data_IF_978524194358
#
_entry.id   IF_978524194358
#
_cell.length_a   1.000
_cell.length_b   1.000
_cell.length_c   1.000
_cell.angle_alpha   90.00
_cell.angle_beta   90.00
_cell.angle_gamma   90.00
#
_symmetry.space_group_name_H-M   'P 1'
#
loop_
_entity.id
_entity.type
_entity.pdbx_description
1 polymer ?
#
# COMPACT_ATOMS: atom_id res chain seq x y z
N UNK A 1 0.06 -19.78 -1.31
CA UNK A 1 -0.27 -21.11 -0.26
C UNK A 1 -0.45 -20.94 1.24
N UNK A 2 1.18 -20.61 1.41
CA UNK A 2 1.29 -20.30 2.85
C UNK A 2 0.19 -19.21 3.73
N UNK A 3 0.29 -18.02 3.12
CA UNK A 3 -0.41 -16.82 3.11
C UNK A 3 -2.09 -16.78 4.07
N UNK A 4 -2.57 -18.06 2.47
CA UNK A 4 -3.87 -17.99 2.95
C UNK A 4 -4.44 -18.82 3.98
N UNK A 5 -3.74 -20.08 4.26
CA UNK A 5 -3.46 -20.45 5.45
C UNK A 5 -3.46 -19.64 6.56
N UNK A 6 -2.75 -18.58 6.99
CA UNK A 6 -2.56 -17.88 7.96
C UNK A 6 -3.76 -16.85 8.09
N UNK A 7 -3.97 -16.15 7.38
CA UNK A 7 -5.82 -15.24 6.93
C UNK A 7 -7.07 -16.35 7.78
N UNK A 8 -7.09 -17.63 7.54
CA UNK A 8 -7.89 -18.90 8.18
C UNK A 8 -8.06 -18.55 9.30
N UNK A 9 -6.53 -19.21 9.95
CA UNK A 9 -6.04 -18.75 11.17
C UNK A 9 -6.72 -17.72 11.95
N UNK A 10 -6.26 -16.84 11.97
CA UNK A 10 -6.47 -15.19 12.19
C UNK A 10 -8.43 -14.99 12.87
N UNK A 11 -8.89 -15.94 11.74
CA UNK A 11 -10.31 -15.80 11.97
C UNK A 11 -10.77 -16.53 12.76
N UNK A 12 -10.20 -17.70 13.39
CA UNK A 12 -10.79 -18.42 14.63
C UNK A 12 -11.87 -19.78 13.75
N UNK A 13 -12.06 -20.27 12.59
CA UNK A 13 -12.42 -21.62 12.00
C UNK A 13 -11.58 -22.45 11.78
N UNK A 14 -11.78 -23.44 12.91
CA UNK A 14 -11.52 -24.36 12.64
C UNK A 14 -11.99 -25.56 11.77
N UNK A 15 -11.39 -26.08 10.54
CA UNK A 15 -11.87 -26.61 9.48
C UNK A 15 -12.63 -28.10 10.09
N UNK A 16 -13.76 -27.84 10.50
CA UNK A 16 -14.23 -28.76 10.13
C UNK A 16 -14.68 -29.21 8.47
N UNK A 17 -14.75 -30.29 8.11
CA UNK A 17 -15.35 -30.17 6.45
C UNK A 17 -16.94 -30.08 7.20
N UNK A 18 -17.07 -28.54 6.93
CA UNK A 18 -18.51 -28.16 7.01
C UNK A 18 -18.90 -28.63 5.65
N UNK A 19 -19.94 -29.39 5.20
CA UNK A 19 -20.86 -29.32 4.22
C UNK A 19 -21.51 -28.05 4.19
N UNK A 20 -20.45 -27.22 2.74
CA UNK A 20 -20.84 -25.82 2.77
C UNK A 20 -22.23 -25.38 2.27
N UNK A 21 -23.29 -24.93 2.84
CA UNK A 21 -24.26 -24.92 2.43
C UNK A 21 -24.46 -24.09 1.10
N UNK A 22 -25.00 -24.20 -0.13
CA UNK A 22 -25.29 -23.27 -1.57
C UNK A 22 -25.21 -22.03 -1.26
N UNK A 23 -26.10 -21.89 -0.31
CA UNK A 23 -26.00 -19.97 0.34
C UNK A 23 -25.03 -19.17 0.91
N UNK A 24 -24.40 -20.19 1.60
CA UNK A 24 -23.67 -20.39 2.41
C UNK A 24 -22.19 -19.91 1.45
N UNK A 25 -22.22 -20.94 0.40
CA UNK A 25 -21.11 -20.65 -0.48
C UNK A 25 -21.29 -19.61 -1.60
N UNK A 26 -22.40 -19.14 -2.33
CA UNK A 26 -22.91 -18.12 -3.16
C UNK A 26 -22.75 -16.87 -1.99
N UNK A 27 -22.78 -16.62 -0.73
CA UNK A 27 -22.84 -15.94 -0.23
C UNK A 27 -21.67 -15.05 0.21
N UNK A 28 -20.52 -15.94 0.46
CA UNK A 28 -19.15 -15.78 0.39
C UNK A 28 -18.72 -15.42 -0.72
N UNK A 29 -18.78 -15.56 -2.02
CA UNK A 29 -18.21 -15.57 -3.31
C UNK A 29 -18.68 -14.04 -3.66
N UNK A 30 -20.26 -13.49 -3.38
CA UNK A 30 -20.46 -12.35 -3.65
C UNK A 30 -19.85 -11.13 -2.75
N UNK A 31 -19.64 -11.79 -1.44
CA UNK A 31 -19.49 -10.90 -0.36
C UNK A 31 -17.43 -10.85 -0.59
N UNK A 32 -17.01 -11.65 -0.86
CA UNK A 32 -15.20 -11.56 -1.46
C UNK A 32 -15.34 -10.74 -2.29
N UNK A 33 -16.22 -10.70 -3.65
CA UNK A 33 -15.98 -10.31 -4.87
C UNK A 33 -16.58 -8.31 -5.00
N UNK A 34 -17.72 -8.62 -3.80
CA UNK A 34 -17.58 -6.91 -3.25
C UNK A 34 -16.46 -6.72 -2.17
N UNK A 35 -15.95 -7.45 -1.70
CA UNK A 35 -15.03 -6.72 -0.68
C UNK A 35 -13.45 -6.33 -1.93
N UNK A 36 -13.63 -7.31 -2.67
CA UNK A 36 -12.38 -7.19 -3.84
C UNK A 36 -12.24 -5.67 -4.76
N UNK A 37 -13.63 -5.95 -5.18
CA UNK A 37 -13.76 -4.38 -6.00
C UNK A 37 -14.32 -3.38 -5.53
N UNK A 38 -14.87 -3.27 -4.53
CA UNK A 38 -15.51 -2.65 -3.65
C UNK A 38 -16.87 -2.32 -4.85
N UNK A 39 -17.44 -3.05 -4.91
CA UNK A 39 -18.97 -3.12 -6.17
C UNK A 39 -19.57 -1.75 -5.12
N UNK A 40 -20.37 -2.33 -4.19
CA UNK A 40 -21.40 -1.31 -3.50
C UNK A 40 -20.92 0.21 -3.50
N UNK A 41 -19.21 -0.10 -2.76
CA UNK A 41 -18.75 1.26 -2.84
C UNK A 41 -18.96 2.18 -4.02
N UNK A 42 -18.68 2.10 -4.89
CA UNK A 42 -18.80 2.92 -6.43
C UNK A 42 -20.45 2.46 -6.97
N UNK A 43 -21.29 1.91 -6.14
CA UNK A 43 -22.29 1.99 -6.94
C UNK A 43 -23.25 0.97 -7.86
N UNK A 44 -22.11 0.10 -8.43
CA UNK A 44 -22.02 -0.91 -9.17
C UNK A 44 -23.25 -1.74 -9.03
N UNK A 45 -23.97 -1.56 -7.51
CA UNK A 45 -24.36 -2.57 -7.43
C UNK A 45 -25.36 -2.26 -6.19
N UNK A 46 -26.94 -2.42 -6.30
CA UNK A 46 -27.72 -1.19 -5.32
C UNK A 46 -28.01 -2.06 -3.80
N UNK A 47 -27.47 -3.13 -3.59
CA UNK A 47 -27.42 -4.19 -2.34
C UNK A 47 -26.95 -5.67 -2.90
N UNK A 48 -26.19 -5.92 -1.99
CA UNK A 48 -25.70 -7.27 -2.00
C UNK A 48 -26.75 -8.80 -1.61
N UNK A 49 -27.68 -8.28 -0.69
CA UNK A 49 -28.80 -9.07 -0.11
C UNK A 49 -29.82 -8.62 -1.86
N UNK A 50 -30.00 -8.09 -2.21
CA UNK A 50 -30.83 -7.89 -3.33
C UNK A 50 -30.43 -9.09 -4.58
N UNK A 51 -28.86 -9.16 -4.83
CA UNK A 51 -28.77 -10.11 -5.38
C UNK A 51 -28.45 -11.26 -5.12
N UNK A 52 -28.09 -11.31 -3.83
CA UNK A 52 -28.13 -13.07 -3.29
C UNK A 52 -29.66 -13.46 -3.07
N UNK A 53 -29.78 -12.77 -3.36
CA UNK A 53 -31.56 -13.39 -3.35
C UNK A 53 -32.57 -13.94 -4.76
N UNK A 54 -31.50 -13.46 -5.42
CA UNK A 54 -31.61 -13.70 -7.12
C UNK A 54 -30.78 -15.17 -7.35
N UNK A 55 -29.44 -14.83 -6.86
CA UNK A 55 -28.54 -15.99 -6.88
C UNK A 55 -28.72 -16.83 -6.75
N UNK A 56 -29.70 -17.31 -4.90
CA UNK A 56 -30.22 -18.26 -4.24
C UNK A 56 -31.21 -18.83 -5.13
N UNK A 57 -31.90 -18.65 -5.89
CA UNK A 57 -33.16 -18.23 -6.79
C UNK A 57 -33.32 -19.20 -8.43
N UNK A 58 -31.88 -19.44 -8.31
CA UNK A 58 -31.08 -19.48 -9.90
C UNK A 58 -30.99 -21.30 -10.26
N UNK A 59 -32.14 -21.11 -11.02
CA UNK A 59 -31.79 -23.07 -11.50
C UNK A 59 -30.72 -23.33 -12.14
N UNK A 60 -30.07 -22.29 -12.82
CA UNK A 60 -28.56 -23.31 -13.11
C UNK A 60 -28.04 -23.22 -12.22
N UNK A 61 -27.52 -22.56 -11.32
CA UNK A 61 -26.75 -22.71 -9.99
C UNK A 61 -26.82 -23.72 -9.27
N UNK A 62 -27.90 -23.76 -9.13
CA UNK A 62 -28.71 -24.81 -8.60
C UNK A 62 -28.23 -26.21 -9.13
N UNK A 63 -28.86 -26.45 -10.30
CA UNK A 63 -28.05 -27.93 -11.37
C UNK A 63 -26.76 -27.73 -10.99
N UNK A 64 -26.04 -27.12 -10.46
CA UNK A 64 -24.73 -27.56 -10.97
C UNK A 64 -23.66 -27.28 -9.58
N UNK A 65 -24.89 -27.02 -8.51
CA UNK A 65 -23.80 -27.12 -7.01
C UNK A 65 -23.30 -28.50 -7.06
N UNK A 66 -22.83 -29.36 -6.19
CA UNK A 66 -22.16 -30.17 -5.74
C UNK A 66 -21.38 -31.03 -7.27
N UNK A 67 -22.00 -30.66 -8.40
CA UNK A 67 -21.87 -31.56 -9.55
C UNK A 67 -20.33 -30.65 -10.75
N UNK A 68 -20.20 -30.33 -10.57
CA UNK A 68 -19.29 -28.90 -10.84
C UNK A 68 -17.95 -28.42 -9.68
N UNK A 69 -16.58 -28.44 -10.45
CA UNK A 69 -15.42 -28.51 -9.44
C UNK A 69 -15.99 -26.87 -9.25
N UNK A 70 -15.58 -26.48 -8.06
CA UNK A 70 -15.82 -25.46 -7.34
C UNK A 70 -14.97 -24.20 -8.68
N UNK A 71 -14.31 -24.34 -8.52
CA UNK A 71 -13.63 -23.06 -9.61
C UNK A 71 -14.49 -22.82 -10.84
N UNK A 72 -15.12 -23.37 -11.63
CA UNK A 72 -15.97 -23.53 -12.52
C UNK A 72 -17.30 -23.04 -11.90
N UNK A 73 -17.80 -23.41 -10.81
CA UNK A 73 -18.93 -22.92 -10.26
C UNK A 73 -18.55 -21.56 -9.68
N UNK A 74 -17.80 -21.29 -9.32
CA UNK A 74 -17.78 -19.89 -8.84
C UNK A 74 -17.81 -18.74 -9.94
N UNK A 75 -16.71 -19.14 -11.40
CA UNK A 75 -16.68 -18.71 -12.65
C UNK A 75 -18.00 -18.27 -13.13
N UNK A 76 -18.89 -19.12 -12.73
CA UNK A 76 -20.62 -18.92 -13.32
C UNK A 76 -21.70 -17.98 -12.22
N UNK A 77 -21.26 -18.33 -10.58
CA UNK A 77 -21.90 -17.37 -9.89
C UNK A 77 -21.83 -15.93 -10.24
N UNK A 78 -20.21 -15.68 -10.36
CA UNK A 78 -19.76 -14.74 -10.86
C UNK A 78 -19.82 -14.09 -12.64
N UNK A 79 -20.23 -15.18 -13.40
CA UNK A 79 -20.51 -14.59 -14.74
C UNK A 79 -22.15 -13.99 -14.65
N UNK A 80 -23.08 -14.98 -13.39
CA UNK A 80 -24.37 -14.19 -13.90
C UNK A 80 -24.73 -12.90 -13.09
N UNK A 81 -23.37 -12.58 -11.94
CA UNK A 81 -23.41 -11.42 -11.33
C UNK A 81 -23.10 -10.49 -12.07
N UNK A 82 -22.06 -10.24 -12.99
CA UNK A 82 -21.95 -9.20 -13.42
C UNK A 82 -22.62 -9.55 -14.59
N UNK A 83 -23.10 -10.47 -15.09
CA UNK A 83 -24.21 -10.35 -16.83
C UNK A 83 -25.38 -9.65 -16.66
N UNK A 84 -26.02 -9.99 -15.33
CA UNK A 84 -27.34 -9.74 -15.06
C UNK A 84 -28.17 -8.71 -13.59
N UNK A 85 -26.61 -8.13 -13.16
CA UNK A 85 -26.73 -7.29 -11.92
C UNK A 85 -25.74 -5.91 -12.44
N UNK A 86 -24.60 -6.10 -12.54
CA UNK A 86 -23.66 -5.37 -12.64
C UNK A 86 -23.52 -4.57 -14.52
N UNK A 87 -23.70 -5.41 -15.12
CA UNK A 87 -23.47 -5.27 -16.71
C UNK A 87 -24.64 -3.98 -17.12
N UNK A 88 -26.05 -4.32 -16.64
CA UNK A 88 -27.11 -3.20 -17.11
C UNK A 88 -26.97 -1.53 -16.70
N UNK A 89 -26.45 -1.89 -15.26
CA UNK A 89 -26.19 -0.20 -14.27
C UNK A 89 -25.32 0.07 -15.47
N UNK A 90 -24.22 -0.54 -16.00
CA UNK A 90 -22.83 0.54 -16.32
C UNK A 90 -23.02 1.65 -17.32
N UNK A 91 -24.13 1.39 -18.56
CA UNK A 91 -24.10 2.84 -19.25
C UNK A 91 -24.97 3.79 -18.64
N UNK A 92 -25.49 3.34 -17.34
CA UNK A 92 -26.61 4.39 -16.60
C UNK A 92 -25.30 5.46 -15.77
N UNK A 93 -24.73 4.84 -15.29
CA UNK A 93 -23.83 4.50 -14.32
C UNK A 93 -22.34 5.66 -14.95
N UNK A 94 -22.16 5.19 -16.33
CA UNK A 94 -20.90 5.88 -16.88
C UNK A 94 -21.87 7.41 -17.59
N UNK A 95 -22.87 7.23 -18.01
CA UNK A 95 -23.81 8.56 -18.28
C UNK A 95 -24.21 9.50 -17.05
N UNK A 96 -24.33 8.84 -15.52
CA UNK A 96 -24.75 10.02 -14.75
C UNK A 96 -23.97 10.65 -14.05
N UNK A 97 -22.73 9.33 -14.22
CA UNK A 97 -21.47 9.72 -13.00
C UNK A 97 -20.33 8.97 -13.38
N UNK A 98 -19.59 9.77 -14.57
CA UNK A 98 -18.05 9.19 -15.22
C UNK A 98 -17.02 9.01 -13.89
N UNK A 99 -17.23 9.72 -13.53
CA UNK A 99 -15.89 9.96 -12.32
C UNK A 99 -15.93 8.68 -11.67
N UNK A 100 -17.29 8.59 -10.87
CA UNK A 100 -17.46 7.28 -10.09
C UNK A 100 -16.51 6.20 -10.66
N UNK A 101 -16.82 5.99 -12.10
CA UNK A 101 -16.39 5.02 -12.73
C UNK A 101 -15.19 4.80 -12.94
N UNK A 102 -14.51 6.51 -13.81
CA UNK A 102 -13.04 6.08 -13.48
C UNK A 102 -11.97 5.84 -12.02
N UNK A 103 -12.68 6.23 -11.19
CA UNK A 103 -12.37 6.23 -9.49
C UNK A 103 -11.98 4.34 -9.55
N UNK A 104 -12.96 3.29 -9.28
CA UNK A 104 -13.35 2.29 -9.54
C UNK A 104 -12.08 1.47 -10.65
N UNK A 105 -11.92 2.08 -11.76
CA UNK A 105 -10.48 1.46 -12.35
C UNK A 105 -9.70 2.03 -12.42
N UNK A 106 -9.15 3.25 -11.54
CA UNK A 106 -8.02 3.65 -10.61
C UNK A 106 -7.65 2.71 -9.80
N UNK A 107 -8.15 2.42 -9.02
CA UNK A 107 -8.61 1.71 -7.67
C UNK A 107 -8.26 0.22 -7.98
N UNK A 108 -8.36 -0.15 -8.88
CA UNK A 108 -8.28 -1.42 -9.80
C UNK A 108 -6.51 -1.54 -10.80
N UNK A 109 -6.42 -0.29 -11.23
CA UNK A 109 -5.70 -0.24 -11.94
C UNK A 109 -4.12 0.02 -10.45
N UNK A 110 -4.39 0.57 -9.19
CA UNK A 110 -3.35 0.89 -8.23
C UNK A 110 -3.48 -0.96 -7.70
N UNK A 111 -3.74 -1.46 -7.37
CA UNK A 111 -3.54 -2.86 -7.10
C UNK A 111 -3.00 -3.71 -8.12
N UNK A 112 -3.56 -3.63 -9.20
CA UNK A 112 -2.12 -3.87 -10.15
C UNK A 112 -0.96 -3.48 -10.49
N UNK A 113 -0.89 -2.63 -10.08
CA UNK A 113 0.51 -1.85 -10.16
C UNK A 113 1.23 -2.27 -8.83
N UNK A 114 0.60 -2.34 -7.66
CA UNK A 114 1.61 -3.35 -6.36
C UNK A 114 2.25 -4.28 -6.79
N UNK A 115 1.48 -4.95 -7.85
CA UNK A 115 1.63 -6.74 -7.68
C UNK A 115 2.79 -6.50 -8.84
N UNK A 116 2.76 -5.39 -10.02
CA UNK A 116 3.81 -5.55 -10.97
C UNK A 116 5.21 -4.84 -10.54
N UNK A 117 4.93 -4.27 -9.55
CA UNK A 117 5.87 -3.81 -9.10
C UNK A 117 6.64 -4.78 -8.02
N UNK A 118 5.83 -5.57 -7.12
CA UNK A 118 6.44 -6.92 -6.98
C UNK A 118 7.48 -7.35 -7.51
N UNK A 119 6.66 -8.00 -8.73
CA UNK A 119 7.43 -8.65 -9.66
C UNK A 119 8.81 -7.96 -10.54
N UNK A 120 8.70 -6.81 -10.40
CA UNK A 120 10.25 -5.96 -11.08
C UNK A 120 10.70 -5.53 -9.73
N UNK A 121 11.08 -6.17 -8.35
CA UNK A 121 11.71 -5.18 -7.33
C UNK A 121 13.04 -5.83 -7.60
N UNK A 122 14.06 -6.32 -9.00
CA UNK A 122 15.05 -6.50 -8.94
C UNK A 122 15.48 -5.32 -10.16
N UNK A 123 14.43 -4.84 -10.81
CA UNK A 123 14.74 -3.85 -11.94
C UNK A 123 15.18 -2.60 -11.03
N UNK A 124 16.40 -2.40 -11.63
CA UNK A 124 16.91 -0.53 -11.40
C UNK A 124 16.29 0.60 -12.02
N UNK A 125 15.09 1.35 -11.20
CA UNK A 125 14.36 1.96 -11.66
C UNK A 125 14.58 3.88 -11.21
N UNK A 126 14.44 4.56 -11.75
CA UNK A 126 14.30 6.02 -11.17
C UNK A 126 14.32 6.14 -9.54
N UNK A 127 13.48 5.36 -8.68
CA UNK A 127 13.39 5.44 -7.67
C UNK A 127 14.58 4.69 -6.67
N UNK A 128 15.69 4.36 -7.65
CA UNK A 128 16.60 3.88 -7.03
C UNK A 128 17.45 5.39 -6.47
N UNK A 129 17.70 6.27 -7.40
CA UNK A 129 18.21 7.49 -7.51
C UNK A 129 17.37 8.58 -6.67
N UNK A 130 16.24 8.31 -6.65
CA UNK A 130 15.28 9.85 -6.16
C UNK A 130 15.15 9.26 -4.45
N UNK A 131 15.11 7.55 -4.37
CA UNK A 131 14.52 7.12 -2.99
C UNK A 131 13.27 8.12 -2.23
N UNK A 132 12.03 7.91 -2.97
CA UNK A 132 10.82 8.01 -2.51
C UNK A 132 10.36 7.37 -1.21
N UNK A 133 10.90 6.49 -0.55
CA UNK A 133 10.35 5.91 0.50
C UNK A 133 9.81 6.20 1.58
N UNK A 134 8.83 6.13 1.49
CA UNK A 134 8.78 4.60 1.44
C UNK A 134 7.10 4.31 0.18
N UNK A 135 7.16 5.45 -0.57
CA UNK A 135 6.13 5.16 -2.12
C UNK A 135 7.44 4.78 -3.09
N UNK A 136 6.65 4.87 -4.17
CA UNK A 136 7.44 4.54 -5.47
C UNK A 136 7.06 5.77 -6.60
N UNK A 137 8.07 6.21 -7.17
CA UNK A 137 7.60 6.97 -8.67
C UNK A 137 7.18 5.77 -9.95
N UNK A 138 8.31 4.96 -9.21
CA UNK A 138 8.38 4.30 -10.83
C UNK A 138 6.82 3.65 -11.11
N UNK A 139 6.35 3.52 -10.16
CA UNK A 139 5.04 2.54 -10.03
C UNK A 139 3.74 3.26 -9.60
N UNK A 140 3.74 4.27 -9.55
CA UNK A 140 2.61 5.44 -8.97
C UNK A 140 1.79 5.39 -9.76
N UNK A 141 0.39 4.75 -9.02
CA UNK A 141 -0.86 5.06 -9.81
C UNK A 141 -0.84 6.17 -9.50
N UNK A 142 -1.13 6.85 -11.15
CA UNK A 142 -1.48 8.52 -11.08
C UNK A 142 -2.61 8.48 -11.87
N UNK A 143 -3.48 9.63 -11.29
CA UNK A 143 -4.91 9.39 -12.24
C UNK A 143 -4.52 10.15 -14.01
N UNK A 144 -3.59 11.29 -13.79
CA UNK A 144 -3.31 11.95 -15.15
C UNK A 144 -2.49 10.50 -16.40
N UNK A 145 -1.49 9.91 -15.56
CA UNK A 145 -1.15 8.65 -16.55
C UNK A 145 -2.01 7.76 -16.76
N UNK A 146 -2.70 7.09 -15.90
CA UNK A 146 -3.88 6.09 -16.15
C UNK A 146 -4.75 6.91 -17.49
N UNK A 147 -5.57 7.87 -17.33
CA UNK A 147 -6.28 8.88 -17.87
C UNK A 147 -5.55 8.50 -20.01
N UNK A 148 -4.22 9.09 -19.38
CA UNK A 148 -3.21 9.22 -21.13
C UNK A 148 -2.92 7.43 -21.40
N UNK A 149 -2.75 6.58 -20.83
CA UNK A 149 -2.32 5.48 -21.27
C UNK A 149 -3.80 4.67 -21.43
N UNK A 150 -4.57 4.56 -20.85
CA UNK A 150 -6.49 3.67 -20.26
C UNK A 150 -7.05 4.38 -21.82
N UNK A 151 -7.45 3.33 -22.94
CA UNK A 151 -8.70 3.24 -23.63
C UNK A 151 -10.00 3.64 -23.21
N UNK A 152 -10.21 4.92 -22.70
CA UNK A 152 -11.86 4.93 -21.95
C UNK A 152 -12.55 4.77 -22.80
N UNK A 153 -12.70 4.69 -24.13
CA UNK A 153 -13.73 4.33 -24.96
C UNK A 153 -14.17 3.05 -25.10
N UNK A 154 -12.93 1.91 -25.19
CA UNK A 154 -13.14 0.71 -24.70
C UNK A 154 -13.64 0.64 -23.61
N UNK A 155 -13.45 0.68 -22.35
CA UNK A 155 -14.43 0.40 -20.96
C UNK A 155 -15.91 0.76 -21.26
N UNK A 156 -16.60 2.12 -21.58
CA UNK A 156 -17.56 2.32 -22.29
C UNK A 156 -18.30 1.33 -23.05
N UNK A 157 -17.63 0.71 -23.66
CA UNK A 157 -18.74 -0.23 -24.68
C UNK A 157 -18.87 -1.53 -23.72
N UNK A 158 -19.66 -2.26 -23.70
CA UNK A 158 -20.50 -3.10 -22.84
C UNK A 158 -19.80 -4.39 -23.03
N UNK A 159 -18.94 -4.77 -23.74
CA UNK A 159 -18.05 -5.97 -24.09
C UNK A 159 -16.63 -6.15 -23.05
N UNK A 160 -16.42 -5.35 -22.27
CA UNK A 160 -15.50 -5.64 -21.13
C UNK A 160 -15.82 -6.16 -19.86
N UNK A 161 -16.54 -6.73 -19.06
CA UNK A 161 -17.42 -6.66 -17.97
C UNK A 161 -17.63 -8.23 -17.27
N UNK A 162 -16.10 -8.98 -17.54
CA UNK A 162 -15.62 -9.89 -16.43
C UNK A 162 -14.44 -9.14 -15.26
N UNK A 163 -14.42 -9.28 -14.42
CA UNK A 163 -13.19 -8.69 -13.05
C UNK A 163 -12.07 -8.67 -14.08
N UNK A 164 -12.12 -9.74 -14.27
CA UNK A 164 -10.73 -10.83 -14.83
C UNK A 164 -10.74 -10.78 -16.40
N UNK A 165 -11.16 -10.22 -17.25
CA UNK A 165 -10.61 -9.60 -18.68
C UNK A 165 -10.26 -8.21 -18.51
N UNK A 166 -11.30 -7.36 -17.11
CA UNK A 166 -10.69 -5.89 -16.85
C UNK A 166 -9.56 -5.84 -16.48
N UNK A 167 -9.04 -6.45 -15.47
CA UNK A 167 -7.95 -6.70 -14.36
C UNK A 167 -6.92 -6.88 -15.85
N UNK A 168 -6.76 -7.85 -16.60
CA UNK A 168 -6.04 -8.51 -17.43
C UNK A 168 -5.59 -7.53 -18.42
N UNK A 169 -6.73 -6.78 -18.94
CA UNK A 169 -6.33 -5.21 -20.13
C UNK A 169 -5.38 -4.38 -19.47
N UNK A 170 -5.80 -3.81 -18.23
CA UNK A 170 -5.41 -3.37 -17.49
C UNK A 170 -3.88 -3.74 -17.18
N UNK A 171 -3.88 -4.56 -16.75
CA UNK A 171 -2.81 -5.29 -16.84
C UNK A 171 -1.64 -5.55 -17.82
N UNK A 172 -2.31 -5.74 -19.33
CA UNK A 172 -0.99 -5.76 -19.99
C UNK A 172 -0.97 -4.37 -20.78
N UNK A 173 -2.07 -3.17 -20.36
CA UNK A 173 -1.54 -1.86 -20.64
C UNK A 173 -0.62 -1.26 -19.56
N UNK A 174 -0.72 -1.85 -18.15
CA UNK A 174 0.03 -0.79 -17.36
C UNK A 174 1.83 -1.83 -17.33
N UNK A 175 1.69 -3.14 -17.65
CA UNK A 175 3.17 -4.02 -18.08
C UNK A 175 3.77 -3.21 -19.07
N UNK A 176 3.40 -2.34 -20.36
CA UNK A 176 3.70 -1.91 -21.25
C UNK A 176 4.34 -0.18 -20.97
N UNK A 177 3.58 0.20 -20.34
CA UNK A 177 3.47 1.57 -19.61
C UNK A 177 4.57 2.09 -18.56
N UNK A 178 4.67 0.55 -17.31
CA UNK A 178 5.47 0.74 -16.44
C UNK A 178 6.73 0.23 -16.41
N UNK A 179 7.94 0.56 -15.59
CA UNK A 179 7.80 1.52 -14.52
C UNK A 179 8.01 2.72 -15.56
N UNK A 180 7.83 4.07 -14.66
CA UNK A 180 7.60 5.70 -15.22
C UNK A 180 9.26 5.68 -15.48
N UNK A 181 9.82 6.19 -16.39
CA UNK A 181 11.18 6.16 -16.34
C UNK A 181 11.27 7.95 -16.57
N UNK A 182 12.48 8.67 -16.23
CA UNK A 182 12.34 10.12 -16.01
C UNK A 182 12.07 11.49 -17.08
N UNK A 183 12.15 10.91 -18.32
CA UNK A 183 11.72 11.72 -19.04
C UNK A 183 9.89 11.78 -18.87
N UNK A 184 9.45 10.50 -18.75
CA UNK A 184 7.95 10.51 -18.74
C UNK A 184 7.65 11.13 -17.20
N UNK A 185 8.16 10.76 -16.04
CA UNK A 185 8.12 11.43 -14.93
C UNK A 185 7.98 12.87 -15.12
N UNK A 186 8.95 13.69 -15.73
CA UNK A 186 9.31 15.06 -15.85
C UNK A 186 7.85 16.00 -16.78
N UNK A 187 7.44 15.07 -17.77
CA UNK A 187 6.15 15.28 -18.57
C UNK A 187 4.81 15.24 -18.05
N UNK A 188 4.83 14.53 -17.14
CA UNK A 188 3.67 14.52 -16.02
C UNK A 188 3.71 15.49 -14.92
N UNK A 189 5.46 15.54 -14.68
CA UNK A 189 5.13 17.10 -13.47
C UNK A 189 5.02 18.50 -13.79
N UNK A 190 5.30 18.36 -15.36
CA UNK A 190 5.07 19.76 -16.46
C UNK A 190 3.31 19.67 -16.35
N UNK A 191 2.65 18.87 -16.28
CA UNK A 191 1.50 18.79 -16.32
C UNK A 191 0.38 19.00 -15.49
N UNK A 192 1.19 19.36 -14.68
CA UNK A 192 0.73 19.39 -12.82
C UNK A 192 -0.25 17.91 -12.37
N UNK A 193 0.96 17.16 -12.06
CA UNK A 193 0.08 15.80 -12.48
C UNK A 193 0.52 15.81 -10.64
N UNK A 194 -0.76 15.97 -9.77
CA UNK A 194 -0.85 15.98 -8.26
C UNK A 194 -0.34 14.51 -7.54
N UNK A 195 -0.70 13.34 -8.28
CA UNK A 195 -0.74 12.10 -7.42
C UNK A 195 1.34 12.02 -7.61
N UNK A 196 1.41 12.05 -8.55
CA UNK A 196 3.38 12.49 -8.69
C UNK A 196 4.38 13.71 -7.97
N UNK A 197 3.47 14.65 -8.15
CA UNK A 197 3.95 16.01 -7.29
C UNK A 197 3.64 15.80 -5.66
N UNK A 198 2.79 14.71 -5.03
CA UNK A 198 2.46 14.68 -3.95
C UNK A 198 4.08 13.81 -3.21
N UNK A 199 4.49 12.94 -4.26
CA UNK A 199 5.10 11.33 -3.84
C UNK A 199 6.65 12.80 -4.43
N UNK A 200 6.85 13.50 -5.40
CA UNK A 200 8.03 14.55 -5.66
C UNK A 200 8.23 15.31 -4.39
N UNK A 201 7.37 15.78 -4.02
CA UNK A 201 7.27 17.03 -2.51
C UNK A 201 8.42 16.20 -1.71
N UNK A 202 7.77 14.51 -0.85
CA UNK A 202 8.20 14.01 -0.49
C UNK A 202 9.48 14.02 -0.49
N UNK A 203 10.10 13.83 -1.88
CA UNK A 203 12.17 13.33 -2.23
C UNK A 203 12.08 14.39 -1.91
N UNK A 204 11.70 15.78 -2.43
CA UNK A 204 12.44 16.67 -2.12
C UNK A 204 12.66 17.29 -0.59
N UNK A 205 11.43 17.14 0.36
CA UNK A 205 11.45 16.95 1.79
C UNK A 205 12.82 15.95 2.12
N UNK A 206 13.34 14.59 1.63
CA UNK A 206 14.47 14.26 1.87
C UNK A 206 15.14 14.38 2.05
N UNK A 207 15.77 14.87 0.37
CA UNK A 207 16.75 15.38 0.20
C UNK A 207 17.40 16.56 1.14
N UNK A 208 16.41 17.60 0.91
CA UNK A 208 16.51 18.99 2.18
C UNK A 208 17.15 18.25 3.79
N UNK A 209 16.85 17.47 4.27
CA UNK A 209 17.22 16.50 5.42
C UNK A 209 18.71 16.32 5.17
N UNK A 210 19.09 15.57 4.06
CA UNK A 210 20.52 14.97 3.91
C UNK A 210 21.11 16.50 3.78
N UNK A 211 20.54 17.55 2.83
CA UNK A 211 21.56 18.90 2.66
C UNK A 211 22.32 19.29 4.15
N UNK A 212 20.69 19.33 5.17
CA UNK A 212 21.02 19.81 6.21
C UNK A 212 21.57 19.54 7.26
N UNK A 213 21.81 17.88 7.04
CA UNK A 213 22.88 17.02 8.40
C UNK A 213 24.27 17.24 7.17
N UNK A 214 24.31 17.40 6.59
CA UNK A 214 25.89 17.59 5.79
C UNK A 214 26.53 19.03 6.20
N UNK A 215 25.39 20.05 6.13
CA UNK A 215 25.89 21.11 5.84
C UNK A 215 25.84 21.82 7.80
N UNK A 216 24.58 21.78 8.42
CA UNK A 216 24.52 22.33 9.42
C UNK A 216 24.97 21.22 10.96
N UNK A 217 25.48 20.49 10.61
CA UNK A 217 26.17 19.60 11.78
C UNK A 217 26.16 20.53 13.16
N UNK A 218 25.45 19.40 14.05
CA UNK A 218 25.21 20.06 15.34
C UNK A 218 24.16 21.83 16.05
N UNK A 219 23.32 21.76 14.85
CA UNK A 219 22.37 22.83 15.30
C UNK A 219 20.77 21.93 16.15
N UNK A 220 20.86 23.22 17.26
CA UNK A 220 19.82 22.50 17.63
C UNK A 220 17.97 23.11 17.08
N UNK A 221 18.30 23.95 15.75
CA UNK A 221 17.22 24.26 15.00
C UNK A 221 17.30 23.94 13.43
N UNK A 222 17.59 22.37 13.37
CA UNK A 222 17.90 21.61 12.57
C UNK A 222 16.02 21.13 11.74
N UNK A 223 15.43 21.09 12.59
CA UNK A 223 14.21 20.70 12.09
C UNK A 223 13.73 21.36 11.29
N UNK A 224 13.21 23.01 12.12
CA UNK A 224 13.06 24.94 11.43
C UNK A 224 13.58 24.73 10.49
N UNK A 225 14.93 24.75 10.38
CA UNK A 225 15.99 24.72 9.35
C UNK A 225 15.66 24.22 8.05
N UNK A 226 15.15 22.48 8.42
CA UNK A 226 14.75 22.12 7.44
C UNK A 226 13.44 22.46 6.81
N UNK A 227 12.29 22.43 7.44
CA UNK A 227 11.02 22.92 6.95
C UNK A 227 11.30 24.05 6.28
N UNK A 228 11.91 25.19 6.43
CA UNK A 228 12.04 26.55 5.80
C UNK A 228 12.83 26.30 4.27
N UNK A 229 13.70 25.55 4.20
CA UNK A 229 14.64 24.99 3.05
C UNK A 229 13.57 24.27 2.23
N UNK A 230 12.76 23.10 2.50
CA UNK A 230 12.37 22.77 2.11
C UNK A 230 10.94 23.57 1.37
N UNK A 231 10.31 24.25 1.97
CA UNK A 231 9.25 24.82 1.69
C UNK A 231 9.59 26.04 0.54
N UNK A 232 10.53 26.67 0.57
CA UNK A 232 11.28 27.49 -0.19
C UNK A 232 12.22 27.03 -1.66
N UNK A 233 12.09 25.16 -1.29
CA UNK A 233 12.53 24.69 -2.68
C UNK A 233 11.69 23.65 -3.11
N UNK A 234 10.63 23.47 -2.29
CA UNK A 234 9.30 22.94 -3.18
C UNK A 234 9.15 23.69 -3.83
N UNK A 235 8.66 25.02 -3.83
CA UNK A 235 8.08 25.70 -4.85
C UNK A 235 8.62 26.56 -5.53
N UNK A 236 9.96 26.67 -5.29
CA UNK A 236 10.39 27.08 -6.67
C UNK A 236 11.48 26.16 -7.57
N UNK A 237 11.59 24.66 -6.81
CA UNK A 237 11.43 23.47 -8.39
C UNK A 237 9.96 23.13 -9.01
N UNK A 238 8.73 23.30 -8.09
CA UNK A 238 6.98 23.48 -8.55
C UNK A 238 7.32 24.57 -9.92
N UNK A 239 7.90 25.85 -9.36
CA UNK A 239 7.67 26.88 -10.22
C UNK A 239 8.45 26.17 -11.63
N UNK A 240 9.85 25.93 -11.49
CA UNK A 240 10.50 25.98 -12.70
C UNK A 240 10.40 24.74 -13.44
N UNK A 241 9.46 23.97 -12.78
CA UNK A 241 9.16 22.20 -13.89
C UNK A 241 7.70 22.98 -14.50
N UNK A 242 6.80 23.41 -13.43
CA UNK A 242 5.33 23.80 -14.52
C UNK A 242 5.63 25.00 -15.45
N UNK A 243 6.89 25.89 -15.71
CA UNK A 243 7.24 26.99 -16.35
C UNK A 243 7.64 26.36 -17.44
N UNK A 244 7.92 25.19 -17.58
CA UNK A 244 9.48 24.61 -18.50
C UNK A 244 10.56 25.26 -18.48
N UNK A 245 10.93 26.00 -17.39
CA UNK A 245 12.43 26.37 -17.36
C UNK A 245 13.41 25.26 -16.73
N UNK A 246 12.89 24.18 -16.02
CA UNK A 246 13.57 23.42 -15.34
C UNK A 246 14.62 22.99 -16.59
N UNK A 247 16.20 22.42 -16.47
CA UNK A 247 16.89 21.46 -17.22
C UNK A 247 16.15 20.29 -17.68
N UNK A 248 16.53 19.77 -18.86
CA UNK A 248 16.31 18.38 -19.27
C UNK A 248 17.23 17.58 -18.25
N UNK A 249 16.37 16.48 -17.83
CA UNK A 249 16.97 15.34 -16.99
C UNK A 249 17.07 14.19 -17.81
N UNK A 250 18.52 13.42 -18.03
CA UNK A 250 19.03 12.41 -18.67
C UNK A 250 18.38 10.64 -17.32
N UNK A 251 18.41 11.23 -16.24
CA UNK A 251 18.46 9.91 -15.24
C UNK A 251 17.73 10.87 -13.68
N UNK A 252 17.22 9.71 -12.64
CA UNK A 252 17.09 10.07 -11.76
C UNK A 252 18.07 11.02 -10.76
N UNK A 253 19.51 10.40 -10.63
CA UNK A 253 20.36 11.29 -10.40
C UNK A 253 20.77 12.40 -10.84
N UNK A 254 20.35 12.91 -11.99
CA UNK A 254 20.97 14.33 -12.62
C UNK A 254 19.64 15.13 -12.15
N UNK A 255 18.09 14.81 -11.56
CA UNK A 255 17.30 15.18 -10.95
C UNK A 255 17.43 15.37 -9.36
N UNK A 256 17.66 13.93 -8.67
CA UNK A 256 18.47 14.29 -7.16
C UNK A 256 19.12 15.54 -6.75
N UNK A 257 20.21 15.98 -7.92
CA UNK A 257 21.39 16.43 -7.86
C UNK A 257 21.15 18.15 -8.01
N UNK A 258 19.97 18.12 -8.86
CA UNK A 258 19.74 19.73 -9.37
C UNK A 258 18.73 19.93 -7.74
N UNK A 259 17.80 18.85 -7.22
CA UNK A 259 17.08 19.33 -6.14
C UNK A 259 17.93 19.65 -4.93
N UNK A 260 19.05 18.92 -4.78
CA UNK A 260 20.29 19.19 -3.67
C UNK A 260 20.64 20.59 -3.67
N UNK A 261 20.90 20.98 -5.20
CA UNK A 261 21.38 22.08 -5.07
C UNK A 261 20.51 23.29 -5.08
N UNK A 262 19.29 23.17 -5.06
CA UNK A 262 18.32 24.35 -5.22
C UNK A 262 18.04 24.60 -3.63
N UNK A 263 18.10 23.33 -2.69
CA UNK A 263 18.07 23.00 -1.13
C UNK A 263 19.23 23.82 -0.86
N UNK A 264 20.47 23.52 -1.07
CA UNK A 264 21.94 24.11 -0.66
C UNK A 264 21.86 25.46 -0.76
N UNK A 265 21.06 26.21 -1.88
CA UNK A 265 21.24 27.50 -1.85
C UNK A 265 20.38 28.45 -1.87
N UNK A 266 19.12 27.88 -1.15
CA UNK A 266 17.94 27.94 -0.26
C UNK A 266 19.19 27.98 1.32
N UNK A 267 19.36 27.12 1.69
CA UNK A 267 19.75 26.48 3.05
C UNK A 267 20.91 28.08 3.30
N UNK A 268 22.03 28.33 2.22
CA UNK A 268 22.52 29.20 2.38
C UNK A 268 22.05 30.88 2.25
N UNK A 269 21.10 30.87 1.62
CA UNK A 269 20.35 31.62 1.53
C UNK A 269 19.36 32.07 3.49
N UNK A 270 18.81 31.32 4.04
CA UNK A 270 18.44 31.27 5.08
C UNK A 270 19.45 31.76 6.27
N UNK A 271 21.10 31.11 6.14
CA UNK A 271 21.21 31.03 7.23
C UNK A 271 22.36 32.39 6.79
N UNK A 272 22.51 33.23 5.89
CA UNK A 272 22.91 34.63 5.31
C UNK A 272 22.20 35.35 6.22
N UNK A 273 20.37 35.09 6.11
CA UNK A 273 19.58 36.14 6.23
C UNK A 273 19.84 36.12 8.17
N UNK A 274 20.02 34.71 8.77
CA UNK A 274 19.91 34.49 10.08
C UNK A 274 21.63 34.56 10.68
N UNK A 275 22.56 35.52 9.92
CA UNK A 275 23.87 35.57 10.77
C UNK A 275 25.03 34.45 11.06
N UNK A 276 24.06 33.07 10.59
CA UNK A 276 24.87 31.48 10.74
C UNK A 276 25.30 31.07 10.20
N UNK A 277 26.87 31.75 9.79
CA UNK A 277 27.67 31.17 9.09
C UNK A 277 28.55 30.17 9.39
N UNK A 278 28.77 29.32 9.19
CA UNK A 278 30.15 28.32 9.18
C UNK A 278 30.35 28.29 7.40
N UNK A 279 31.79 28.27 7.23
CA UNK A 279 32.22 27.80 6.12
C UNK A 279 32.31 26.83 5.86
N UNK A 280 31.40 25.53 5.29
CA UNK A 280 32.17 24.30 4.55
C UNK A 280 31.84 24.47 3.03
N UNK A 281 32.85 24.47 2.51
CA UNK A 281 33.28 24.42 0.92
C UNK A 281 33.27 22.54 0.55
N UNK A 282 31.75 22.01 0.36
CA UNK A 282 31.30 20.99 -0.43
C UNK A 282 30.65 21.10 -1.62
N UNK A 283 31.47 20.07 -2.23
CA UNK A 283 31.14 20.61 -3.94
C UNK A 283 29.79 19.08 -3.92
N UNK A 284 29.27 19.25 -5.17
CA UNK A 284 27.97 18.77 -5.58
C UNK A 284 28.43 17.67 -6.08
N UNK A 285 29.66 17.55 -6.40
CA UNK A 285 29.85 15.59 -6.66
C UNK A 285 29.88 14.53 -5.19
N UNK A 286 30.26 15.59 -4.28
CA UNK A 286 29.86 14.76 -2.92
C UNK A 286 28.66 14.08 -2.73
N UNK A 287 27.34 14.69 -3.53
CA UNK A 287 25.76 14.23 -3.17
C UNK A 287 26.10 12.82 -3.97
N UNK A 288 26.79 12.98 -5.00
CA UNK A 288 27.05 11.39 -5.57
C UNK A 288 27.09 10.30 -5.58
N UNK A 289 28.80 10.50 -4.53
CA UNK A 289 29.41 9.80 -3.45
C UNK A 289 28.24 9.46 -2.70
N UNK A 290 27.64 10.18 -1.83
CA UNK A 290 26.03 10.01 -0.92
C UNK A 290 25.30 9.08 -1.72
N UNK A 291 26.10 7.98 -2.22
CA UNK A 291 25.18 6.78 -1.94
C UNK A 291 24.35 6.80 -0.65
N UNK A 292 23.70 6.11 0.19
CA UNK A 292 23.29 6.27 1.24
C UNK A 292 23.98 4.63 1.82
N UNK A 293 25.06 4.90 1.72
CA UNK A 293 26.41 3.44 2.52
C UNK A 293 26.42 4.99 4.07
N UNK A 294 25.91 4.79 5.07
CA UNK A 294 25.85 3.63 5.72
C UNK A 294 23.89 3.45 5.96
N UNK A 295 23.14 2.51 5.02
CA UNK A 295 22.42 1.83 6.40
C UNK A 295 22.83 0.36 6.64
N UNK A 296 22.88 0.31 8.12
CA UNK A 296 22.61 -1.37 8.22
C UNK A 296 22.23 -1.90 7.53
N UNK A 297 22.68 -3.15 7.37
CA UNK A 297 21.74 -4.28 6.14
C UNK A 297 20.78 -4.54 7.11
N UNK A 298 19.30 -3.63 7.27
CA UNK A 298 18.37 -3.56 7.45
C UNK A 298 17.45 -3.83 6.88
N UNK A 299 17.35 -4.84 6.19
CA UNK A 299 16.28 -5.51 5.44
C UNK A 299 15.49 -4.56 4.21
N UNK A 300 15.72 -4.77 3.32
CA UNK A 300 14.86 -4.61 1.92
C UNK A 300 13.08 -5.56 2.58
N UNK A 301 12.35 -4.48 2.79
CA UNK A 301 11.07 -4.64 3.69
C UNK A 301 10.10 -3.78 4.14
N UNK A 302 10.55 -2.82 3.10
CA UNK A 302 9.29 -1.56 3.09
C UNK A 302 8.19 -1.99 2.25
N UNK A 303 7.22 -1.96 2.29
CA UNK A 303 6.20 -1.72 1.65
C UNK A 303 5.53 -0.65 2.33
N UNK A 304 5.02 0.18 1.03
CA UNK A 304 4.30 1.31 1.74
C UNK A 304 3.71 1.91 2.63
N UNK A 305 3.89 1.72 4.33
CA UNK A 305 3.28 2.06 4.93
C UNK A 305 2.43 3.10 5.18
N UNK A 306 2.02 4.32 3.75
CA UNK A 306 1.66 4.95 3.60
C UNK A 306 0.31 5.22 2.72
N UNK A 307 0.74 4.26 2.11
CA UNK A 307 -0.79 3.71 1.18
C UNK A 307 -1.87 3.22 2.01
N UNK A 308 -2.30 3.10 3.23
CA UNK A 308 -2.79 1.99 4.03
C UNK A 308 -3.96 3.33 4.25
N UNK A 309 -5.12 2.66 3.61
CA UNK A 309 -6.30 3.29 3.85
C UNK A 309 -6.81 3.00 5.00
N UNK A 310 -6.65 4.00 5.97
CA UNK A 310 -7.39 3.74 7.20
C UNK A 310 -8.48 2.95 7.38
N UNK A 311 -9.67 3.44 6.38
CA UNK A 311 -10.36 3.43 6.27
C UNK A 311 -11.20 1.58 5.57
N UNK A 312 -10.31 1.13 5.36
CA UNK A 312 -10.01 -0.31 5.00
C UNK A 312 -9.65 -1.75 5.93
N UNK A 313 -10.04 -2.19 6.32
CA UNK A 313 -9.95 -3.05 7.54
C UNK A 313 -9.02 -4.34 6.87
N UNK A 314 -8.92 -4.29 5.57
CA UNK A 314 -8.25 -5.52 4.93
C UNK A 314 -6.24 -5.12 4.72
N UNK A 315 -6.59 -3.62 4.11
CA UNK A 315 -5.16 -3.21 4.18
C UNK A 315 -4.68 -2.85 5.46
N UNK A 316 -5.62 -2.33 6.86
CA UNK A 316 -5.17 -2.02 7.69
C UNK A 316 -4.66 -3.51 8.91
N UNK A 317 -5.40 -4.68 8.11
CA UNK A 317 -4.86 -5.21 8.49
C UNK A 317 -3.26 -6.43 8.03
N UNK A 318 -2.76 -6.01 7.17
CA UNK A 318 -2.13 -6.61 5.90
C UNK A 318 -0.62 -5.99 6.34
N UNK A 319 -1.33 -4.14 6.30
CA UNK A 319 0.19 -3.55 6.81
C UNK A 319 0.53 -3.94 8.38
N UNK A 320 -0.68 -4.42 9.16
CA UNK A 320 -0.41 -4.46 10.64
C UNK A 320 0.51 -6.18 10.89
N UNK A 321 0.58 -6.91 9.47
CA UNK A 321 0.68 -8.46 9.54
C UNK A 321 2.19 -8.21 9.50
N UNK A 322 2.60 -7.47 7.98
CA UNK A 322 3.77 -6.84 7.73
C UNK A 322 4.51 -6.32 8.40
N UNK A 323 3.99 -5.38 9.24
CA UNK A 323 4.77 -4.76 10.64
C UNK A 323 5.25 -5.81 11.53
N UNK A 324 4.71 -6.61 12.18
CA UNK A 324 4.73 -7.69 12.72
C UNK A 324 5.69 -8.76 12.25
N UNK A 325 6.10 -8.71 11.03
CA UNK A 325 6.62 -9.91 10.66
C UNK A 325 8.04 -9.49 10.19
N UNK A 326 7.95 -8.58 9.56
CA UNK A 326 9.10 -7.68 9.29
C UNK A 326 9.85 -6.70 10.13
N UNK A 327 9.42 -6.42 11.47
CA UNK A 327 9.74 -6.14 12.60
C UNK A 327 10.29 -4.85 12.27
N UNK A 328 10.05 -3.92 11.10
CA UNK A 328 10.48 -2.45 11.20
C UNK A 328 10.77 -1.71 12.17
N UNK A 329 12.07 -0.87 12.53
CA UNK A 329 12.68 -0.39 13.27
C UNK A 329 11.89 0.65 13.49
N UNK A 330 11.20 1.26 15.29
CA UNK A 330 11.37 2.96 15.48
C UNK A 330 9.45 2.02 15.44
N UNK A 331 8.78 1.62 14.14
CA UNK A 331 7.45 1.70 14.20
C UNK A 331 6.93 0.46 14.91
N UNK A 332 7.70 -0.91 14.74
CA UNK A 332 8.06 -1.94 15.99
C UNK A 332 7.75 -1.83 17.10
N UNK A 333 8.71 -1.22 17.49
CA UNK A 333 9.31 -0.58 18.61
C UNK A 333 8.16 -0.02 19.22
N UNK A 334 7.35 0.98 18.50
CA UNK A 334 6.60 1.93 19.15
C UNK A 334 5.36 0.64 19.34
N UNK A 335 4.90 -0.01 18.05
CA UNK A 335 3.45 -0.88 17.98
C UNK A 335 4.49 -2.27 19.91
N UNK A 336 5.07 -2.93 19.44
CA UNK A 336 5.01 -3.25 20.52
C UNK A 336 5.99 -3.40 22.30
N UNK A 337 5.67 -2.17 22.39
CA UNK A 337 6.25 -1.40 23.32
C UNK A 337 5.92 -2.08 24.65
N UNK A 338 6.30 -2.80 25.64
CA UNK A 338 5.30 -3.65 26.98
C UNK A 338 4.68 -4.60 27.21
N UNK A 339 4.59 -5.15 25.43
CA UNK A 339 3.90 -6.32 25.10
C UNK A 339 4.46 -7.58 24.24
N UNK A 340 5.92 -7.15 24.15
CA UNK A 340 6.95 -8.02 22.92
C UNK A 340 6.66 -9.26 23.36
N UNK A 341 6.82 -9.75 24.60
CA UNK A 341 6.87 -11.34 24.77
C UNK A 341 5.69 -11.89 24.50
N UNK A 342 4.44 -11.21 24.07
CA UNK A 342 3.11 -11.57 23.85
C UNK A 342 3.14 -11.52 21.96
N UNK A 343 3.59 -10.56 22.07
CA UNK A 343 3.60 -11.02 20.08
C UNK A 343 4.50 -11.79 19.16
N UNK A 344 5.90 -12.11 20.36
CA UNK A 344 6.52 -12.86 19.98
C UNK A 344 5.60 -14.25 20.24
N UNK A 345 4.70 -14.91 21.39
CA UNK A 345 3.78 -15.53 21.23
C UNK A 345 2.46 -16.08 20.33
N UNK A 346 2.17 -14.48 19.55
CA UNK A 346 1.24 -14.17 18.77
C UNK A 346 1.89 -15.30 17.72
N UNK A 347 2.95 -14.51 16.82
CA UNK A 347 3.99 -14.83 16.06
C UNK A 347 4.06 -16.51 16.05
N UNK A 348 4.84 -16.93 16.94
CA UNK A 348 4.78 -18.52 16.74
C UNK A 348 3.65 -19.28 16.92
N UNK A 349 2.39 -18.74 17.43
CA UNK A 349 0.95 -19.45 17.43
C UNK A 349 0.31 -19.79 16.25
N UNK A 350 0.70 -18.18 15.03
CA UNK A 350 0.53 -18.25 13.78
C UNK A 350 1.53 -18.79 12.63
N UNK A 351 2.58 -19.60 13.04
CA UNK A 351 3.52 -20.03 12.37
C UNK A 351 3.19 -21.85 12.46
N UNK A 352 2.10 -21.88 13.32
CA UNK A 352 1.18 -22.92 13.60
C UNK A 352 1.51 -24.19 14.68
N UNK A 353 2.28 -23.33 15.68
CA UNK A 353 2.36 -24.31 17.30
C UNK A 353 1.16 -24.07 17.79
N UNK A 354 0.70 -24.83 18.63
CA UNK A 354 -0.44 -24.70 19.67
C UNK A 354 0.02 -23.89 20.70
N UNK A 355 -1.13 -22.97 21.61
CA UNK A 355 -0.50 -22.95 22.84
C UNK A 355 -0.26 -23.44 23.84
N UNK A 356 -0.11 -24.62 23.98
CA UNK A 356 0.01 -25.81 24.50
C UNK A 356 1.54 -26.05 24.35
N UNK A 357 1.92 -26.18 23.24
CA UNK A 357 3.33 -26.16 22.53
C UNK A 357 4.51 -25.15 23.11
N UNK A 358 3.69 -24.05 22.69
CA UNK A 358 4.39 -22.91 23.49
C UNK A 358 4.51 -22.61 24.82
N UNK A 359 3.71 -23.41 25.71
CA UNK A 359 3.76 -23.08 27.18
C UNK A 359 4.46 -24.39 27.40
N UNK A 360 4.59 -25.15 26.93
CA UNK A 360 5.51 -26.54 27.09
C UNK A 360 7.35 -25.88 26.75
N UNK A 361 7.74 -24.63 25.39
CA UNK A 361 8.63 -24.17 25.71
C UNK A 361 9.23 -22.97 26.62
N UNK A 362 7.98 -22.58 26.33
CA UNK A 362 8.41 -21.12 27.98
C UNK A 362 8.03 -21.74 28.95
N UNK A 363 7.57 -22.36 29.75
CA UNK A 363 7.75 -23.00 31.43
C UNK A 363 8.29 -24.43 31.42
N UNK A 364 8.45 -24.88 30.52
CA UNK A 364 8.95 -26.15 30.79
C UNK A 364 8.78 -27.70 30.78
N UNK A 365 8.99 -28.53 30.19
CA UNK A 365 7.97 -30.41 29.97
C UNK A 365 7.85 -30.76 31.59
N UNK A 366 8.51 -30.20 32.28
CA UNK A 366 8.31 -30.95 33.88
C UNK A 366 6.63 -30.54 34.81
N UNK A 367 5.92 -29.81 34.32
CA UNK A 367 4.79 -29.05 34.22
C UNK A 367 3.65 -30.11 34.80
N UNK A 368 3.27 -30.11 36.11
CA UNK A 368 1.59 -30.96 36.30
C UNK A 368 0.62 -30.73 35.21
N UNK A 369 -0.57 -31.54 34.61
CA UNK A 369 -1.44 -31.09 33.47
C UNK A 369 -2.13 -30.20 33.95
N UNK A 370 -2.32 -29.96 35.23
CA UNK A 370 -3.54 -28.81 35.82
C UNK A 370 -2.82 -27.64 35.40
N UNK A 371 -1.31 -27.04 35.95
CA UNK A 371 -0.70 -26.13 35.65
C UNK A 371 -0.13 -25.94 34.05
N UNK A 372 0.64 -26.55 33.37
CA UNK A 372 0.20 -26.89 32.36
C UNK A 372 -1.10 -26.14 31.57
N UNK A 373 -2.41 -26.05 32.07
CA UNK A 373 -3.53 -25.84 31.06
C UNK A 373 -3.64 -24.63 31.89
N UNK A 374 -3.59 -24.14 32.95
CA UNK A 374 -3.62 -22.71 33.66
C UNK A 374 -2.44 -22.06 32.82
N UNK A 375 -1.51 -22.09 32.35
CA UNK A 375 -0.50 -21.58 31.05
C UNK A 375 -1.01 -21.43 30.44
N UNK A 376 -1.53 -22.49 29.80
CA UNK A 376 -2.01 -22.59 28.05
C UNK A 376 -3.03 -21.57 28.52
N UNK A 377 -4.03 -21.68 28.91
CA UNK A 377 -5.57 -20.45 29.53
C UNK A 377 -4.22 -18.81 29.52
N UNK A 378 -3.83 -18.82 30.40
CA UNK A 378 -2.87 -17.56 30.10
C UNK A 378 -2.26 -16.84 29.54
N UNK A 379 -1.36 -17.73 28.37
CA UNK A 379 -0.52 -17.08 27.64
C UNK A 379 -2.13 -16.98 26.26
N UNK A 380 -3.39 -17.63 26.01
CA UNK A 380 -4.04 -17.24 24.89
C UNK A 380 -4.97 -15.99 25.46
N UNK A 381 -5.25 -15.93 26.80
CA UNK A 381 -5.79 -14.62 27.42
C UNK A 381 -4.39 -13.60 27.00
N UNK A 382 -3.45 -13.76 27.34
CA UNK A 382 -2.38 -12.80 27.31
C UNK A 382 -2.10 -12.29 25.64
N UNK A 383 -2.14 -13.02 24.79
CA UNK A 383 -2.40 -13.45 23.26
C UNK A 383 -3.68 -12.14 23.09
N UNK A 384 -4.48 -12.57 23.26
CA UNK A 384 -5.88 -11.67 22.67
C UNK A 384 -6.12 -10.59 23.22
N UNK A 385 -5.08 -10.08 24.41
CA UNK A 385 -5.05 -8.93 24.78
C UNK A 385 -4.02 -7.71 24.02
N UNK A 386 -3.03 -8.86 23.62
CA UNK A 386 -1.77 -8.22 22.78
C UNK A 386 -2.79 -7.97 21.27
N UNK A 387 -3.34 -9.06 20.90
CA UNK A 387 -3.91 -8.48 19.20
C UNK A 387 -4.73 -7.50 19.81
N UNK A 388 -5.83 -7.18 20.56
CA UNK A 388 -6.40 -5.81 20.70
C UNK A 388 -5.65 -4.52 20.59
N UNK A 389 -4.55 -4.53 21.62
CA UNK A 389 -3.60 -3.25 21.88
C UNK A 389 -3.06 -2.77 20.51
N UNK A 390 -2.46 -4.25 19.88
CA UNK A 390 -1.35 -3.51 18.69
C UNK A 390 -2.24 -2.60 17.86
N UNK A 391 -3.34 -3.55 17.47
CA UNK A 391 -4.63 -3.17 16.91
C UNK A 391 -4.60 -1.69 16.93
N UNK A 392 -5.70 -1.60 17.98
CA UNK A 392 -5.64 0.08 18.64
C UNK A 392 -4.33 0.91 18.57
N UNK A 393 -3.42 0.44 19.04
CA UNK A 393 -2.10 1.46 18.76
C UNK A 393 -1.62 1.60 16.99
N UNK A 394 -2.02 0.98 16.16
CA UNK A 394 -1.77 0.48 15.07
C UNK A 394 -2.57 1.64 14.16
N UNK A 395 -3.95 1.53 14.98
CA UNK A 395 -5.05 3.30 14.50
C UNK A 395 -4.60 4.18 14.67
N UNK A 396 -4.07 4.38 15.93
CA UNK A 396 -3.53 5.69 16.28
C UNK A 396 -2.45 6.12 15.72
N UNK A 397 -1.37 4.95 15.15
CA UNK A 397 -0.31 5.31 14.61
C UNK A 397 -0.78 5.60 12.94
N UNK A 398 -1.63 5.92 12.29
CA UNK A 398 -2.19 5.88 11.24
C UNK A 398 -2.68 7.22 11.59
N UNK A 399 -3.77 7.42 12.26
CA UNK A 399 -4.89 8.62 12.48
C UNK A 399 -3.69 9.61 13.10
N UNK A 400 -2.64 9.65 13.77
CA UNK A 400 -1.62 10.68 14.09
C UNK A 400 -0.98 11.14 13.19
N UNK A 401 -0.58 10.82 11.85
CA UNK A 401 -0.27 10.52 10.73
C UNK A 401 -1.21 11.92 9.79
N UNK A 402 -2.65 11.21 10.02
CA UNK A 402 -3.16 12.05 9.22
C UNK A 402 -3.38 13.48 10.01
N UNK A 403 -3.08 13.80 10.83
CA UNK A 403 -3.37 15.39 11.67
C UNK A 403 -2.02 16.35 11.10
N UNK A 404 -0.79 15.75 10.71
CA UNK A 404 0.01 16.22 10.06
C UNK A 404 0.52 16.40 9.02
N UNK A 405 -0.51 15.74 7.61
CA UNK A 405 -1.08 16.27 6.44
C UNK A 405 -2.04 17.62 6.96
#
# INVERSE_FOLDING_TARGET
>A
MQIYYILTYLSGEKQKIVDVQFEECIEEIVIKENERYKLSTFNLIDSVNSILQTLFSNDVLLRKWGNTPFTDFRKEVLEILYLEHILPQIPDIFSADKEIYKEWIFSISKDILKRIQIKHRDVLTIDKDLDPNPDTIAFKASHTYLAEILDWNKYQQSQIILPELLERKINETCLQKYPIGIHKFIDLLKKDDRDLWKTTSHVIYKIAGLVIKYYCFNKNNSDDLRSDTWIKSNEKIYNLIISGEAPDFESGLHLRNYIAKINLNNLRNIQKKEHLINNTNVTISDFAEIHVEDRDSTDYNDLSFFDIDINNEQEVKFGLINILYNKPKGVYDTLAKGIEDKLDMLIQHSEGESYREIAIKKYGVYCSPEKLKKDEDNIRQGVSRAKKTIIFRFYELLKKQLKYE
#
